data_IF_460096240860
#
_entry.id   IF_460096240860
#
_cell.length_a   1.000
_cell.length_b   1.000
_cell.length_c   1.000
_cell.angle_alpha   90.00
_cell.angle_beta   90.00
_cell.angle_gamma   90.00
#
_symmetry.space_group_name_H-M   'P 1'
#
loop_
_entity.id
_entity.type
_entity.pdbx_description
1 polymer ?
#
# COMPACT_ATOMS: atom_id res chain seq x y z
N UNK A 1 4.22 4.72 21.61
CA UNK A 1 3.64 5.46 20.60
C UNK A 1 4.11 4.86 19.27
N UNK A 2 4.99 4.12 18.86
CA UNK A 2 5.10 3.54 18.21
C UNK A 2 3.78 2.32 17.51
N UNK A 3 3.39 1.99 18.65
CA UNK A 3 1.73 1.02 18.27
C UNK A 3 0.66 2.38 17.42
N UNK A 4 0.91 3.44 18.11
CA UNK A 4 -0.59 4.23 17.43
C UNK A 4 0.00 4.54 16.05
N UNK A 5 1.34 5.24 15.81
CA UNK A 5 1.79 5.35 14.40
C UNK A 5 1.43 4.02 13.86
N UNK A 6 2.06 3.10 13.73
CA UNK A 6 1.64 1.78 12.69
C UNK A 6 0.07 1.50 12.42
N UNK A 7 -0.58 1.84 13.73
CA UNK A 7 -2.15 2.05 13.67
C UNK A 7 -2.51 3.30 12.51
N UNK A 8 -1.92 4.16 12.52
CA UNK A 8 -2.23 5.32 11.58
C UNK A 8 -2.12 5.05 10.01
N UNK A 9 -0.73 4.47 10.52
CA UNK A 9 -0.15 4.01 8.64
C UNK A 9 -1.38 2.88 7.97
N UNK A 10 -1.62 2.34 8.75
CA UNK A 10 -2.42 0.72 8.09
C UNK A 10 -3.85 1.25 8.11
N UNK A 11 -4.41 2.45 9.00
CA UNK A 11 -5.86 3.04 8.67
C UNK A 11 -5.88 4.07 7.17
N UNK A 12 -4.75 4.88 7.12
CA UNK A 12 -4.32 5.53 5.96
C UNK A 12 -4.05 5.22 4.90
N UNK A 13 -3.46 3.81 4.79
CA UNK A 13 -2.75 2.89 3.07
C UNK A 13 -4.46 2.19 2.90
N UNK A 14 -5.47 2.02 3.84
CA UNK A 14 -6.76 1.07 3.92
C UNK A 14 -7.75 2.19 3.45
N UNK A 15 -7.48 3.32 3.47
CA UNK A 15 -8.46 4.34 3.59
C UNK A 15 -8.19 5.12 2.43
N UNK A 16 -7.03 4.98 1.61
CA UNK A 16 -6.73 5.20 0.62
C UNK A 16 -6.78 4.15 -0.67
N UNK A 17 -6.74 2.69 -0.27
CA UNK A 17 -7.31 1.67 -1.06
C UNK A 17 -9.07 1.77 -0.84
N UNK A 18 -9.77 2.05 -0.21
CA UNK A 18 -10.63 1.96 0.04
C UNK A 18 -10.99 3.61 -0.90
N UNK A 19 -10.87 4.95 -0.88
CA UNK A 19 -11.39 5.61 -1.61
C UNK A 19 -11.17 5.61 -3.31
N UNK A 20 -9.83 4.50 -3.63
CA UNK A 20 -9.50 4.17 -5.39
C UNK A 20 -10.86 3.74 -5.56
N UNK A 21 -10.98 2.48 -4.65
CA UNK A 21 -12.10 1.26 -4.72
C UNK A 21 -13.69 2.16 -4.79
N UNK A 22 -13.69 2.44 -4.39
CA UNK A 22 -15.17 3.44 -4.36
C UNK A 22 -15.07 4.38 -5.70
N UNK A 23 -14.25 5.48 -5.62
CA UNK A 23 -13.89 5.91 -6.79
C UNK A 23 -13.97 5.64 -8.25
N UNK A 24 -13.55 4.57 -8.39
CA UNK A 24 -13.58 3.66 -9.49
C UNK A 24 -11.94 3.92 -10.19
N UNK A 25 -11.74 5.10 -9.97
CA UNK A 25 -10.60 5.63 -10.13
C UNK A 25 -9.30 4.65 -9.64
N UNK A 26 -9.04 4.16 -10.80
CA UNK A 26 -7.70 2.88 -10.85
C UNK A 26 -6.57 3.66 -11.49
N UNK A 27 -6.23 4.20 -10.93
CA UNK A 27 -4.73 4.88 -11.88
C UNK A 27 -4.07 3.33 -12.32
N UNK A 28 -4.65 2.33 -13.25
CA UNK A 28 -3.83 1.82 -14.04
C UNK A 28 -3.97 1.91 -15.32
N UNK A 29 -4.88 3.11 -15.76
CA UNK A 29 -3.95 4.05 -17.26
C UNK A 29 -3.36 4.94 -17.13
N UNK A 30 -2.30 4.90 -15.86
CA UNK A 30 -1.29 5.65 -15.93
C UNK A 30 0.32 5.32 -16.93
N UNK A 31 0.84 6.50 -17.26
CA UNK A 31 1.85 5.75 -18.20
C UNK A 31 2.60 4.41 -17.64
N UNK A 32 3.28 3.41 -18.34
CA UNK A 32 3.47 1.91 -18.43
C UNK A 32 5.00 2.69 -17.80
N UNK A 33 6.08 2.51 -16.34
CA UNK A 33 6.63 2.73 -16.15
C UNK A 33 7.51 1.46 -16.48
N UNK A 34 7.25 0.25 -16.41
CA UNK A 34 8.32 -0.83 -16.89
C UNK A 34 7.31 -1.69 -17.92
N UNK A 35 7.85 -2.25 -18.66
CA UNK A 35 6.80 -3.01 -19.46
C UNK A 35 7.46 -4.34 -19.46
N UNK A 36 6.86 -5.28 -18.86
CA UNK A 36 7.69 -6.52 -18.96
C UNK A 36 6.83 -7.52 -19.90
N UNK A 37 6.21 -7.31 -20.98
CA UNK A 37 5.69 -7.45 -22.15
C UNK A 37 4.94 -6.90 -23.15
N UNK A 38 4.34 -7.30 -24.02
CA UNK A 38 3.38 -6.91 -24.87
C UNK A 38 2.23 -6.52 -24.46
N UNK A 39 1.41 -7.44 -23.28
CA UNK A 39 0.69 -7.08 -22.86
C UNK A 39 0.42 -6.58 -21.55
N UNK A 40 1.90 -7.01 -20.91
CA UNK A 40 1.71 -6.88 -19.08
C UNK A 40 2.83 -5.76 -19.15
N UNK A 41 2.67 -4.70 -18.31
CA UNK A 41 3.63 -3.50 -17.82
C UNK A 41 3.32 -3.13 -16.52
N UNK A 42 4.10 -2.70 -15.52
CA UNK A 42 3.41 -2.03 -14.38
C UNK A 42 2.94 -0.31 -14.40
N UNK A 43 2.08 -0.09 -14.01
CA UNK A 43 1.77 0.97 -14.23
C UNK A 43 1.96 2.13 -13.15
N UNK A 44 2.23 3.39 -13.25
CA UNK A 44 2.16 4.01 -12.00
C UNK A 44 1.70 4.04 -10.92
N UNK A 45 -0.32 3.40 -11.19
CA UNK A 45 -0.65 2.83 -10.23
C UNK A 45 -0.23 1.79 -9.07
N UNK A 46 0.39 0.85 -9.86
CA UNK A 46 0.68 -0.30 -8.69
C UNK A 46 2.38 -0.32 -8.09
N UNK A 47 2.77 0.80 -8.47
CA UNK A 47 4.04 1.19 -7.69
C UNK A 47 3.27 2.26 -6.39
N UNK A 48 1.97 2.66 -6.39
CA UNK A 48 1.55 3.44 -5.35
C UNK A 48 0.87 2.20 -4.28
N UNK A 49 0.03 1.21 -5.19
CA UNK A 49 -0.19 0.00 -3.99
C UNK A 49 1.09 -0.59 -3.61
N UNK A 50 1.83 -1.33 -3.92
CA UNK A 50 3.40 -2.00 -3.36
C UNK A 50 3.70 -1.16 -2.40
N UNK A 51 4.19 0.59 -2.51
CA UNK A 51 4.29 0.85 -1.37
C UNK A 51 3.36 1.13 -0.31
N UNK A 52 2.10 1.25 -0.46
CA UNK A 52 1.06 1.44 0.38
C UNK A 52 1.13 -0.23 1.35
N UNK A 53 1.18 -1.53 0.51
CA UNK A 53 1.14 -2.18 0.93
C UNK A 53 2.57 -2.73 1.90
N UNK A 54 3.73 -2.41 1.51
CA UNK A 54 5.04 -2.53 2.26
C UNK A 54 5.12 -2.00 3.33
N UNK A 55 4.16 -0.67 3.36
CA UNK A 55 4.06 0.44 4.68
C UNK A 55 3.20 -0.39 5.87
N UNK A 56 2.49 -1.01 5.36
CA UNK A 56 1.43 -1.60 6.33
C UNK A 56 1.85 -2.87 6.62
N UNK A 57 2.46 -3.94 5.61
CA UNK A 57 2.97 -4.95 6.33
C UNK A 57 4.42 -4.82 7.46
N UNK A 58 5.09 -3.89 7.17
CA UNK A 58 6.13 -3.47 7.94
C UNK A 58 5.40 -2.73 9.54
N UNK A 59 4.18 -1.95 9.24
CA UNK A 59 3.80 -1.52 10.55
C UNK A 59 2.79 -2.50 11.43
N UNK A 60 2.51 -3.59 10.91
CA UNK A 60 2.05 -5.38 11.26
C UNK A 60 3.17 -6.01 11.90
N UNK A 61 4.51 -6.24 11.21
CA UNK A 61 5.37 -6.31 11.60
C UNK A 61 6.10 -5.88 13.14
N UNK A 62 5.80 -4.92 13.01
CA UNK A 62 6.70 -3.68 14.11
C UNK A 62 5.81 -3.58 15.54
N UNK A 63 4.11 -4.22 15.10
CA UNK A 63 3.31 -4.23 16.25
C UNK A 63 3.19 -5.86 16.80
N UNK A 64 3.35 -6.46 15.98
CA UNK A 64 3.83 -7.87 16.52
C UNK A 64 4.91 -7.69 17.79
N UNK A 65 6.11 -7.62 16.89
CA UNK A 65 7.33 -7.43 17.54
C UNK A 65 7.49 -6.74 18.52
N UNK A 66 6.52 -5.78 18.60
CA UNK A 66 6.62 -4.86 19.72
C UNK A 66 5.69 -5.91 21.12
N UNK A 67 4.47 -6.13 20.34
CA UNK A 67 3.47 -6.73 21.54
C UNK A 67 4.17 -8.27 22.42
N UNK A 68 5.43 -8.76 21.55
CA UNK A 68 5.73 -9.78 22.35
C UNK A 68 7.14 -9.43 22.90
N UNK A 69 7.46 -8.35 23.16
CA UNK A 69 8.87 -7.96 23.98
C UNK A 69 8.15 -7.33 25.18
N UNK A 70 6.88 -7.50 25.60
CA UNK A 70 6.13 -7.08 26.73
C UNK A 70 5.39 -8.23 27.47
#
# INVERSE_FOLDING_TARGET
MIRWGCALVVAGVLSAFAFLLVTGEYITDGPVLIQFSESHGVHRGDVFVLCGWVAAILSEVALLGTSRRR
#
